data_IF_082964003674
#
_entry.id   IF_082964003674
#
_cell.length_a   1.000
_cell.length_b   1.000
_cell.length_c   1.000
_cell.angle_alpha   90.00
_cell.angle_beta   90.00
_cell.angle_gamma   90.00
#
_symmetry.space_group_name_H-M   'P 1'
#
loop_
_entity.id
_entity.type
_entity.pdbx_description
1 polymer ?
#
# COMPACT_ATOMS: atom_id res chain seq x y z
N UNK A 1 9.13 1.20 8.39
CA UNK A 1 8.44 -0.24 8.91
C UNK A 1 6.80 -0.30 8.60
N UNK A 2 6.29 -0.04 9.66
CA UNK A 2 4.67 0.48 9.73
C UNK A 2 4.42 1.01 9.26
N UNK A 3 4.88 2.73 9.31
CA UNK A 3 3.92 3.65 8.46
C UNK A 3 4.41 3.07 6.42
N UNK A 4 5.53 2.25 6.54
CA UNK A 4 5.75 2.00 4.94
C UNK A 4 4.61 0.89 4.68
N UNK A 5 4.66 -0.12 4.98
CA UNK A 5 4.00 -1.36 4.98
C UNK A 5 2.02 -0.68 4.98
N UNK A 6 1.85 0.14 5.97
CA UNK A 6 -0.08 0.67 6.12
C UNK A 6 0.02 1.76 4.46
N UNK A 7 1.37 2.10 4.23
CA UNK A 7 1.41 3.19 2.94
C UNK A 7 1.16 2.33 1.71
N UNK A 8 1.97 1.41 1.69
CA UNK A 8 1.84 0.56 0.51
C UNK A 8 0.30 -0.06 0.49
N UNK A 9 -0.16 -0.68 1.85
CA UNK A 9 -1.72 -1.20 1.48
C UNK A 9 -2.61 -0.08 0.87
N UNK A 10 -2.43 1.28 1.86
CA UNK A 10 -3.26 2.48 1.15
C UNK A 10 -3.21 2.98 -0.52
N UNK A 11 -1.77 2.75 -0.56
CA UNK A 11 -1.17 3.20 -1.90
C UNK A 11 -2.22 2.33 -2.93
N UNK A 12 -2.32 0.49 -2.49
CA UNK A 12 -3.15 -0.49 -3.31
C UNK A 12 -4.66 -0.63 -2.93
N UNK A 13 -5.05 0.07 -2.21
CA UNK A 13 -6.50 0.73 -2.11
C UNK A 13 -6.69 1.54 -3.05
N UNK A 14 -5.76 2.51 -2.67
CA UNK A 14 -6.00 4.23 -3.77
C UNK A 14 -6.36 3.50 -5.57
N UNK A 15 -5.43 2.88 -5.56
CA UNK A 15 -5.16 2.25 -6.98
C UNK A 15 -6.53 1.19 -7.82
N UNK A 16 -6.80 0.59 -6.54
CA UNK A 16 -7.88 -0.50 -6.78
C UNK A 16 -9.51 0.47 -6.89
N UNK A 17 -9.12 1.40 -6.00
CA UNK A 17 -10.53 2.72 -6.38
C UNK A 17 -10.65 3.28 -7.31
N UNK A 18 -9.30 3.83 -7.82
CA UNK A 18 -8.69 4.53 -9.02
C UNK A 18 -9.22 3.69 -10.36
N UNK A 19 -9.08 2.18 -10.16
CA UNK A 19 -9.64 0.78 -11.73
C UNK A 19 -11.01 0.89 -11.31
N UNK A 20 -11.46 0.90 -10.08
CA UNK A 20 -13.24 0.91 -10.06
C UNK A 20 -14.17 2.46 -10.77
N UNK A 21 -13.11 3.20 -9.90
CA UNK A 21 -13.42 4.68 -10.68
C UNK A 21 -13.97 4.96 -11.95
N UNK A 22 -12.59 3.91 -12.58
CA UNK A 22 -12.45 4.55 -14.44
C UNK A 22 -13.25 3.15 -14.94
N UNK A 23 -13.54 2.14 -14.42
CA UNK A 23 -14.45 1.13 -15.12
C UNK A 23 -15.70 1.73 -14.91
N UNK A 24 -16.02 2.55 -13.82
CA UNK A 24 -17.81 3.02 -13.46
C UNK A 24 -17.40 3.91 -14.77
N UNK A 25 -16.47 5.18 -14.73
CA UNK A 25 -16.70 6.20 -15.87
C UNK A 25 -16.86 5.89 -17.15
N UNK A 26 -16.59 4.51 -17.76
CA UNK A 26 -16.10 4.00 -18.64
C UNK A 26 -18.23 3.07 -18.95
N UNK A 27 -18.60 3.00 -18.16
CA UNK A 27 -20.09 2.14 -18.23
C UNK A 27 -19.63 0.31 -18.52
N UNK A 28 -18.28 0.26 -17.91
CA UNK A 28 -17.75 -1.23 -18.02
C UNK A 28 -18.52 -1.58 -16.95
N UNK A 29 -18.87 -3.18 -16.89
CA UNK A 29 -18.80 -3.96 -15.46
C UNK A 29 -18.22 -4.06 -15.03
N UNK A 30 -17.20 -3.22 -13.70
CA UNK A 30 -16.51 -3.83 -12.60
C UNK A 30 -16.74 -4.85 -12.26
N UNK A 31 -16.22 -6.10 -12.51
CA UNK A 31 -15.64 -7.27 -12.20
C UNK A 31 -14.69 -7.24 -10.82
N UNK A 32 -14.85 -7.33 -9.87
CA UNK A 32 -14.05 -7.52 -8.87
C UNK A 32 -13.04 -8.34 -9.39
N UNK A 33 -11.84 -8.38 -9.71
CA UNK A 33 -10.93 -9.34 -10.35
C UNK A 33 -10.28 -10.08 -8.78
N UNK A 34 -11.00 -11.16 -8.58
CA UNK A 34 -10.77 -11.88 -7.40
C UNK A 34 -8.99 -12.06 -7.13
N UNK A 35 -9.06 -11.51 -6.20
CA UNK A 35 -7.60 -10.83 -5.78
C UNK A 35 -6.26 -12.27 -5.94
N UNK A 36 -5.37 -12.39 -7.00
CA UNK A 36 -4.44 -12.92 -7.09
C UNK A 36 -3.37 -13.17 -6.31
N UNK A 37 -3.38 -14.59 -5.81
CA UNK A 37 -1.95 -14.96 -4.89
C UNK A 37 -0.91 -14.97 -5.02
N UNK A 38 0.02 -14.58 -4.83
CA UNK A 38 1.52 -14.48 -5.44
C UNK A 38 2.30 -15.20 -4.16
N UNK A 39 3.61 -15.49 -4.22
CA UNK A 39 4.44 -16.11 -3.65
C UNK A 39 4.61 -14.68 -2.31
N UNK A 40 4.43 -13.74 -3.13
CA UNK A 40 4.34 -12.30 -1.70
C UNK A 40 3.83 -12.56 -0.75
N UNK A 41 2.48 -13.09 -1.14
CA UNK A 41 1.17 -13.49 -0.10
C UNK A 41 1.64 -14.63 0.86
N UNK A 42 2.25 -15.35 0.44
CA UNK A 42 2.80 -16.51 1.28
C UNK A 42 4.05 -16.30 1.73
N UNK A 43 3.60 -16.18 3.55
CA UNK A 43 5.08 -16.01 4.58
C UNK A 43 5.63 -17.09 4.62
N UNK A 44 7.04 -16.98 5.01
CA UNK A 44 7.75 -18.78 4.93
C UNK A 44 7.97 -18.89 3.91
N UNK A 45 7.88 -20.70 4.28
CA UNK A 45 8.25 -21.59 3.57
C UNK A 45 9.54 -21.14 2.75
N UNK A 46 10.28 -21.05 2.89
CA UNK A 46 11.37 -20.36 1.87
C UNK A 46 12.18 -21.43 1.10
N UNK A 47 12.38 -22.88 1.98
CA UNK A 47 13.07 -24.09 2.02
C UNK A 47 11.87 -24.54 0.66
N UNK A 48 10.75 -24.49 0.63
CA UNK A 48 9.47 -25.30 0.23
C UNK A 48 9.01 -24.51 -1.01
N UNK A 49 9.57 -23.03 -1.20
CA UNK A 49 9.60 -22.08 -2.32
C UNK A 49 10.77 -22.76 -3.25
N UNK A 50 11.66 -22.42 -2.81
CA UNK A 50 13.31 -23.27 -3.16
C UNK A 50 12.87 -24.30 -4.30
N UNK A 51 12.14 -25.34 -3.18
CA UNK A 51 12.12 -26.89 -3.74
C UNK A 51 10.83 -26.67 -5.18
N UNK A 52 10.24 -25.53 -5.13
CA UNK A 52 9.74 -25.43 -6.20
C UNK A 52 10.14 -24.80 -7.12
N UNK A 53 10.75 -23.61 -6.95
CA UNK A 53 11.53 -23.16 -8.52
C UNK A 53 11.80 -23.96 -9.33
N UNK A 54 12.20 -24.98 -9.28
CA UNK A 54 12.93 -26.35 -10.37
C UNK A 54 11.38 -26.37 -11.24
N UNK A 55 10.31 -26.51 -10.76
CA UNK A 55 8.87 -26.53 -11.39
C UNK A 55 8.64 -25.37 -11.83
N UNK A 56 9.09 -23.87 -11.27
CA UNK A 56 8.30 -23.11 -12.12
C UNK A 56 9.27 -22.68 -13.23
N UNK A 57 10.30 -22.79 -13.42
CA UNK A 57 11.33 -22.52 -14.14
C UNK A 57 11.07 -22.91 -15.45
N UNK A 58 10.92 -24.80 -15.20
CA UNK A 58 10.42 -25.82 -16.23
C UNK A 58 8.97 -24.96 -16.77
N UNK A 59 7.50 -24.61 -16.44
CA UNK A 59 6.87 -24.24 -16.48
C UNK A 59 6.86 -23.00 -17.16
N UNK A 60 8.01 -22.27 -16.90
CA UNK A 60 8.38 -20.39 -17.50
C UNK A 60 9.36 -20.61 -18.72
N UNK A 61 9.90 -21.68 -18.81
CA UNK A 61 10.46 -21.51 -20.06
C UNK A 61 10.03 -21.91 -21.61
N UNK A 62 10.67 -20.87 -22.42
CA UNK A 62 9.51 -20.95 -23.43
C UNK A 62 9.71 -21.99 -24.87
N UNK A 63 10.96 -22.58 -24.62
CA UNK A 63 11.44 -23.71 -25.19
C UNK A 63 12.92 -24.06 -24.92
N UNK A 64 13.06 -25.46 -24.16
CA UNK A 64 14.73 -25.46 -23.75
C UNK A 64 15.58 -26.10 -25.06
N UNK A 65 16.29 -24.84 -25.26
CA UNK A 65 17.76 -25.48 -25.70
C UNK A 65 18.89 -26.25 -25.47
N UNK A 66 18.45 -26.48 -24.61
CA UNK A 66 18.84 -27.33 -23.02
C UNK A 66 19.24 -29.30 -24.28
N UNK A 67 20.00 -29.76 -24.63
CA UNK A 67 19.84 -31.16 -24.90
C UNK A 67 19.23 -31.77 -23.85
N UNK A 68 18.49 -33.00 -24.26
CA UNK A 68 18.24 -33.96 -22.87
C UNK A 68 16.76 -32.84 -22.00
N UNK A 69 16.38 -32.21 -22.00
CA UNK A 69 15.33 -31.31 -21.38
C UNK A 69 14.21 -32.01 -20.97
N UNK A 70 13.46 -32.88 -22.10
CA UNK A 70 12.45 -33.44 -21.79
C UNK A 70 12.63 -35.11 -21.02
N UNK A 71 13.47 -35.00 -20.75
CA UNK A 71 14.80 -36.21 -19.65
C UNK A 71 14.26 -35.32 -18.24
N UNK A 72 14.16 -34.00 -17.63
CA UNK A 72 14.30 -33.57 -16.62
C UNK A 72 12.57 -33.22 -16.40
N UNK A 73 11.64 -33.64 -17.25
CA UNK A 73 10.22 -33.27 -16.84
C UNK A 73 9.44 -34.08 -15.44
N UNK A 74 9.73 -32.78 -14.41
CA UNK A 74 8.97 -33.49 -13.12
C UNK A 74 7.40 -33.65 -13.98
N UNK A 75 7.16 -34.69 -12.88
CA UNK A 75 6.08 -36.15 -13.40
C UNK A 75 4.74 -35.25 -12.32
N UNK A 76 5.35 -34.72 -11.21
CA UNK A 76 4.35 -34.32 -10.30
C UNK A 76 5.08 -33.77 -8.78
N UNK A 77 4.61 -33.20 -7.92
CA UNK A 77 4.84 -32.99 -6.66
C UNK A 77 3.94 -33.47 -5.43
N UNK A 78 4.30 -34.28 -4.53
CA UNK A 78 3.08 -33.91 -3.11
C UNK A 78 3.39 -32.98 -2.06
N UNK A 79 2.51 -32.35 -2.01
CA UNK A 79 2.94 -31.77 -0.31
C UNK A 79 1.74 -32.29 0.59
N UNK A 80 2.84 -32.65 1.93
CA UNK A 80 2.05 -33.62 3.10
C UNK A 80 2.77 -32.58 4.53
N UNK A 81 1.60 -32.55 5.40
CA UNK A 81 2.08 -31.64 7.04
C UNK A 81 0.28 -31.36 7.27
N UNK A 82 0.96 -31.17 8.64
CA UNK A 82 -0.21 -30.83 9.33
C UNK A 82 -1.46 -30.00 8.60
N UNK A 83 -2.98 -30.15 8.62
CA UNK A 83 -4.06 -29.28 8.30
C UNK A 83 -3.75 -28.21 8.58
N UNK A 84 -4.18 -26.95 7.83
CA UNK A 84 -3.67 -25.54 8.24
C UNK A 84 -2.58 -25.01 8.13
N UNK A 85 -1.55 -25.69 7.41
CA UNK A 85 -0.37 -24.99 6.92
C UNK A 85 0.07 -24.11 6.07
N UNK A 86 -0.78 -24.11 5.40
CA UNK A 86 -0.87 -23.40 3.79
C UNK A 86 -0.79 -24.46 2.53
N UNK A 87 -1.16 -25.80 2.70
CA UNK A 87 -0.69 -26.81 1.30
C UNK A 87 -1.35 -25.78 0.36
N UNK A 88 -2.68 -25.97 0.14
CA UNK A 88 -3.47 -25.37 -0.65
C UNK A 88 -3.36 -24.11 -1.07
N UNK A 89 -3.19 -22.97 -0.25
CA UNK A 89 -2.84 -21.80 -0.75
C UNK A 89 -1.41 -21.47 -1.15
N UNK A 90 -0.08 -22.07 -1.07
CA UNK A 90 0.87 -22.51 -1.82
C UNK A 90 0.66 -22.94 -2.93
N UNK A 91 -0.21 -23.71 -2.92
CA UNK A 91 -0.42 -24.06 -4.97
C UNK A 91 -1.34 -23.02 -6.02
N UNK A 92 -2.13 -22.36 -5.21
CA UNK A 92 -2.81 -21.41 -6.02
C UNK A 92 -1.61 -19.88 -6.00
N UNK A 93 -0.81 -19.49 -5.28
CA UNK A 93 0.47 -18.77 -5.15
C UNK A 93 1.09 -19.22 -6.87
N UNK A 94 1.64 -20.40 -6.35
CA UNK A 94 2.65 -21.07 -7.59
C UNK A 94 1.59 -21.11 -8.58
N UNK A 95 0.42 -21.02 -9.00
CA UNK A 95 0.08 -21.22 -10.41
C UNK A 95 -0.13 -19.80 -10.86
N UNK A 96 -0.04 -19.36 -9.95
CA UNK A 96 -0.06 -17.55 -10.37
C UNK A 96 1.25 -16.80 -11.05
N UNK A 97 2.06 -17.91 -10.15
CA UNK A 97 3.72 -17.46 -10.46
C UNK A 97 4.08 -17.86 -11.90
N UNK A 98 3.62 -19.20 -12.09
CA UNK A 98 4.16 -19.75 -13.65
C UNK A 98 3.29 -19.57 -14.57
N UNK A 99 1.85 -18.69 -14.36
CA UNK A 99 0.82 -18.27 -15.45
C UNK A 99 0.51 -19.56 -15.54
N UNK A 100 0.12 -20.55 -15.17
CA UNK A 100 -0.04 -21.94 -15.55
C UNK A 100 -1.36 -22.06 -15.48
N UNK A 101 -2.75 -22.68 -15.94
CA UNK A 101 -3.91 -22.94 -16.33
C UNK A 101 -4.26 -23.50 -14.68
N UNK A 102 -4.42 -23.57 -13.89
CA UNK A 102 -5.35 -23.99 -12.93
C UNK A 102 -6.36 -24.89 -12.69
N UNK A 103 -6.26 -26.22 -12.44
CA UNK A 103 -7.29 -27.49 -11.93
C UNK A 103 -7.35 -27.98 -10.81
N UNK A 104 -8.37 -27.19 -10.05
CA UNK A 104 -8.38 -27.75 -8.46
C UNK A 104 -9.62 -28.90 -9.01
N UNK A 105 -9.23 -30.03 -7.95
CA UNK A 105 -10.14 -31.09 -8.10
C UNK A 105 -10.41 -31.75 -6.55
N UNK A 106 -11.34 -31.74 -6.39
CA UNK A 106 -11.66 -32.63 -5.13
C UNK A 106 -11.94 -33.76 -5.03
N UNK A 107 -11.23 -34.78 -4.79
CA UNK A 107 -11.01 -36.32 -4.62
C UNK A 107 -12.71 -37.24 -4.38
N UNK A 108 -13.52 -36.53 -4.12
CA UNK A 108 -15.14 -36.60 -4.26
C UNK A 108 -15.61 -37.00 -5.55
N UNK A 109 -15.29 -36.20 -6.26
CA UNK A 109 -15.58 -36.13 -7.72
C UNK A 109 -15.60 -37.23 -8.57
N UNK A 110 -14.33 -38.32 -8.12
CA UNK A 110 -14.11 -39.69 -8.54
C UNK A 110 -15.45 -40.35 -7.82
N UNK A 111 -16.16 -40.23 -6.50
CA UNK A 111 -16.46 -41.05 -5.77
C UNK A 111 -17.92 -40.99 -6.76
N UNK A 112 -18.33 -42.09 -7.81
CA UNK A 112 -19.34 -42.19 -8.43
C UNK A 112 -19.88 -43.64 -8.21
N UNK A 113 -20.85 -43.64 -8.32
CA UNK A 113 -21.88 -45.28 -8.24
C UNK A 113 -21.82 -45.76 -8.95
N UNK A 114 -21.65 -46.05 -10.21
CA UNK A 114 -21.47 -45.98 -11.43
C UNK A 114 -19.79 -46.66 -12.02
N UNK A 115 -19.72 -47.70 -12.14
CA UNK A 115 -18.12 -48.41 -12.37
C UNK A 115 -17.95 -47.59 -14.19
N UNK A 116 -17.20 -47.08 -13.79
CA UNK A 116 -16.74 -46.19 -15.21
C UNK A 116 -16.44 -44.55 -15.25
N UNK A 117 -17.36 -43.85 -14.66
CA UNK A 117 -18.13 -42.80 -14.52
C UNK A 117 -16.79 -41.85 -13.67
N UNK A 118 -15.88 -42.51 -12.89
CA UNK A 118 -15.09 -41.58 -12.15
C UNK A 118 -13.32 -41.49 -13.33
N UNK A 119 -13.32 -42.74 -14.16
CA UNK A 119 -12.61 -42.96 -15.31
C UNK A 119 -12.80 -41.61 -16.23
N UNK A 120 -14.03 -41.58 -16.51
CA UNK A 120 -14.56 -40.49 -17.74
C UNK A 120 -14.20 -39.09 -17.20
N UNK A 121 -14.41 -39.12 -15.86
CA UNK A 121 -14.46 -37.45 -14.92
C UNK A 121 -12.78 -37.23 -15.19
N UNK A 122 -11.69 -38.07 -14.94
CA UNK A 122 -10.41 -37.85 -15.24
C UNK A 122 -10.25 -37.76 -16.49
N UNK A 123 -10.58 -38.27 -17.85
CA UNK A 123 -10.66 -38.22 -18.86
C UNK A 123 -10.89 -36.49 -19.08
N UNK A 124 -12.13 -36.20 -18.65
CA UNK A 124 -12.17 -34.77 -18.92
C UNK A 124 -11.33 -34.03 -18.57
N UNK A 125 -11.21 -33.92 -17.51
CA UNK A 125 -10.17 -33.09 -16.57
C UNK A 125 -8.81 -33.19 -17.47
N UNK A 126 -8.06 -33.85 -17.66
CA UNK A 126 -6.76 -34.22 -18.32
C UNK A 126 -7.28 -33.76 -20.03
N UNK A 127 -7.94 -34.06 -20.99
CA UNK A 127 -8.70 -33.25 -22.03
C UNK A 127 -8.46 -31.38 -21.89
N UNK A 128 -9.29 -31.22 -20.71
CA UNK A 128 -9.21 -29.74 -20.10
C UNK A 128 -7.72 -28.96 -20.24
N UNK A 129 -7.28 -30.06 -19.14
CA UNK A 129 -5.63 -29.58 -19.36
C UNK A 129 -4.64 -29.90 -20.45
N UNK A 130 -5.04 -30.27 -21.38
CA UNK A 130 -4.00 -30.52 -22.61
C UNK A 130 -4.80 -29.46 -23.73
N UNK A 131 -5.81 -28.89 -23.42
CA UNK A 131 -6.66 -27.48 -23.99
C UNK A 131 -5.67 -26.11 -23.67
N UNK A 132 -4.49 -26.91 -23.15
CA UNK A 132 -4.22 -25.24 -22.46
C UNK A 132 -1.96 -25.47 -22.62
N UNK A 133 -1.37 -25.03 -23.00
CA UNK A 133 -0.07 -25.10 -23.32
C UNK A 133 0.96 -25.38 -21.95
N UNK A 134 0.67 -24.78 -20.93
CA UNK A 134 0.88 -24.99 -19.39
C UNK A 134 -0.15 -25.28 -18.14
N UNK A 135 -0.08 -26.82 -17.80
CA UNK A 135 -1.32 -26.83 -16.56
C UNK A 135 -1.00 -27.23 -15.36
N UNK A 136 -1.39 -26.67 -14.44
CA UNK A 136 -0.98 -27.88 -13.29
C UNK A 136 -2.68 -27.83 -12.44
N UNK A 137 -2.54 -29.57 -12.82
CA UNK A 137 -3.78 -30.54 -12.19
C UNK A 137 -3.36 -30.26 -10.76
N UNK A 138 -4.12 -29.95 -9.78
CA UNK A 138 -3.78 -29.91 -8.04
C UNK A 138 -4.97 -31.03 -7.30
N UNK A 139 -4.86 -31.98 -7.33
CA UNK A 139 -5.64 -33.13 -5.67
C UNK A 139 -5.26 -32.44 -4.49
N UNK A 140 -6.57 -31.89 -4.12
CA UNK A 140 -6.33 -31.87 -2.33
C UNK A 140 -6.76 -32.40 -1.61
N UNK A 141 -6.27 -33.18 -0.17
CA UNK A 141 -6.66 -34.38 0.06
C UNK A 141 -6.51 -35.53 -0.42
N UNK A 142 -5.54 -35.85 -1.70
CA UNK A 142 -5.05 -36.97 -2.48
C UNK A 142 -5.58 -38.58 -1.74
N UNK A 143 -5.09 -37.83 0.06
CA UNK A 143 -5.85 -39.31 0.88
C UNK A 143 -7.20 -39.76 1.05
N UNK A 144 -7.96 -39.19 0.37
CA UNK A 144 -9.56 -39.53 -0.14
C UNK A 144 -9.92 -40.80 -0.95
N UNK A 145 -8.49 -40.37 -1.92
CA UNK A 145 -8.47 -41.76 -2.94
C UNK A 145 -8.24 -42.98 -2.07
N UNK A 146 -8.82 -44.05 -2.78
CA UNK A 146 -8.24 -45.33 -2.11
C UNK A 146 -7.00 -45.72 -2.23
N UNK A 147 -6.40 -46.17 -1.06
CA UNK A 147 -5.07 -47.29 -0.93
C UNK A 147 -5.23 -48.25 -0.77
N UNK A 148 -4.78 -49.22 -1.68
CA UNK A 148 -4.86 -50.42 -2.29
C UNK A 148 -4.22 -51.34 -1.70
N UNK A 149 -4.05 -51.14 -0.02
CA UNK A 149 -2.82 -51.81 0.71
C UNK A 149 -4.09 -51.83 1.88
N UNK A 150 -4.98 -50.92 1.84
CA UNK A 150 -5.91 -50.97 3.16
C UNK A 150 -7.85 -50.71 2.63
N UNK A 151 -7.85 -50.49 1.34
CA UNK A 151 -9.11 -50.50 0.83
C UNK A 151 -9.61 -51.40 -0.11
N UNK A 152 -9.68 -52.81 0.05
CA UNK A 152 -9.42 -53.74 -0.61
C UNK A 152 -10.70 -53.93 -1.43
N UNK A 153 -11.67 -53.54 -1.08
CA UNK A 153 -12.76 -53.77 -0.98
C UNK A 153 -13.67 -52.53 -2.23
N UNK A 154 -13.17 -51.59 -2.47
CA UNK A 154 -13.25 -50.66 -3.38
C UNK A 154 -12.58 -50.74 -4.59
N UNK A 155 -13.40 -51.81 -5.43
CA UNK A 155 -12.53 -51.70 -6.38
C UNK A 155 -12.10 -50.69 -7.94
N UNK A 156 -13.50 -49.66 -7.58
CA UNK A 156 -14.17 -48.88 -8.46
C UNK A 156 -12.82 -47.63 -7.96
N UNK A 157 -12.73 -47.43 -6.98
CA UNK A 157 -11.81 -46.00 -6.22
C UNK A 157 -10.13 -46.76 -6.39
N UNK A 158 -9.66 -48.25 -6.21
CA UNK A 158 -8.06 -48.79 -7.23
C UNK A 158 -8.18 -48.32 -8.20
N UNK A 159 -9.06 -48.65 -9.61
CA UNK A 159 -8.99 -47.96 -10.76
C UNK A 159 -8.79 -47.08 -11.09
N UNK A 160 -9.44 -45.53 -10.84
CA UNK A 160 -9.13 -44.57 -10.54
C UNK A 160 -7.57 -44.26 -10.11
N UNK A 161 -7.00 -44.72 -9.17
CA UNK A 161 -5.67 -44.44 -9.10
C UNK A 161 -4.65 -45.43 -9.67
N UNK A 162 -5.51 -46.25 -10.38
CA UNK A 162 -4.60 -46.84 -11.52
C UNK A 162 -4.15 -46.38 -13.19
N UNK A 163 -5.65 -45.35 -13.45
CA UNK A 163 -5.52 -44.69 -14.16
C UNK A 163 -4.89 -43.46 -13.96
N UNK A 164 -4.91 -42.74 -13.00
CA UNK A 164 -3.97 -41.65 -12.14
C UNK A 164 -2.06 -41.89 -12.46
N UNK A 165 -1.73 -43.26 -12.22
CA UNK A 165 -0.61 -43.86 -12.24
C UNK A 165 -0.16 -44.18 -14.03
N UNK A 166 -1.11 -44.29 -14.76
CA UNK A 166 -0.95 -44.52 -15.97
C UNK A 166 -0.75 -43.38 -16.71
N UNK A 167 -1.65 -42.10 -16.22
CA UNK A 167 -1.45 -40.71 -17.23
C UNK A 167 -0.04 -40.26 -16.51
N UNK A 168 0.32 -40.50 -15.26
CA UNK A 168 1.61 -40.33 -14.97
C UNK A 168 2.68 -40.95 -15.58
N UNK A 169 2.72 -41.69 -15.66
CA UNK A 169 3.36 -42.97 -16.36
C UNK A 169 3.23 -42.17 -17.98
N UNK A 170 2.44 -41.67 -18.63
CA UNK A 170 2.20 -41.31 -20.15
C UNK A 170 2.81 -39.68 -20.13
N UNK A 171 3.24 -38.93 -19.17
CA UNK A 171 3.62 -37.57 -19.12
C UNK A 171 5.32 -37.21 -20.24
N UNK A 172 5.41 -38.90 -20.34
CA UNK A 172 6.69 -38.65 -21.77
C UNK A 172 6.25 -37.82 -22.80
N UNK A 173 5.05 -38.06 -22.97
CA UNK A 173 4.90 -38.45 -24.58
C UNK A 173 3.96 -37.15 -25.05
N UNK A 174 3.33 -35.96 -24.33
CA UNK A 174 3.01 -35.26 -24.59
C UNK A 174 3.81 -33.75 -24.10
N UNK A 175 3.79 -33.05 -25.22
CA UNK A 175 4.11 -31.72 -25.82
C UNK A 175 3.89 -30.70 -24.95
N UNK A 176 3.13 -31.15 -24.20
CA UNK A 176 2.12 -29.87 -23.06
C UNK A 176 2.62 -30.01 -22.26
N UNK A 177 2.97 -29.06 -21.46
CA UNK A 177 3.67 -28.79 -20.03
C UNK A 177 2.08 -29.05 -19.05
N UNK A 178 1.71 -30.62 -18.73
CA UNK A 178 0.98 -30.99 -17.78
C UNK A 178 1.43 -31.25 -16.51
N UNK A 179 1.20 -30.95 -14.66
CA UNK A 179 2.15 -30.85 -14.24
C UNK A 179 0.84 -31.98 -13.11
N UNK A 180 1.12 -33.07 -12.62
CA UNK A 180 0.24 -33.14 -11.43
C UNK A 180 0.67 -32.46 -10.09
N UNK A 181 0.06 -31.81 -9.65
CA UNK A 181 0.26 -31.28 -7.89
C UNK A 181 -0.86 -32.06 -6.65
N UNK A 182 -0.58 -32.38 -5.71
CA UNK A 182 -1.32 -32.94 -4.32
C UNK A 182 -1.15 -32.43 -3.18
N UNK A 183 -2.18 -32.81 -2.59
CA UNK A 183 -1.65 -32.40 -1.36
C UNK A 183 -2.40 -33.13 0.10
N UNK A 184 -1.79 -33.62 1.20
CA UNK A 184 -2.36 -35.02 2.21
C UNK A 184 -2.03 -34.15 3.83
N UNK A 185 -2.95 -34.46 4.38
CA UNK A 185 -2.69 -34.32 5.73
C UNK A 185 -2.45 -35.73 6.49
N UNK A 186 -2.63 -36.25 5.90
CA UNK A 186 -1.97 -37.92 6.14
C UNK A 186 -1.37 -38.93 4.52
N UNK A 187 -0.39 -38.72 5.34
CA UNK A 187 0.57 -39.14 3.83
C UNK A 187 0.84 -40.70 3.86
N UNK A 188 0.50 -41.38 5.39
CA UNK A 188 0.54 -42.75 5.37
C UNK A 188 -0.88 -43.28 4.89
N UNK A 189 -2.05 -42.58 4.53
CA UNK A 189 -3.12 -43.15 3.82
C UNK A 189 -2.47 -43.09 2.27
N UNK A 190 -2.11 -42.32 2.15
CA UNK A 190 -2.10 -42.73 0.37
C UNK A 190 -1.16 -43.59 0.19
N UNK A 191 -1.80 -44.14 -1.08
CA UNK A 191 -1.06 -45.11 -1.69
C UNK A 191 0.49 -45.55 -2.41
N UNK A 192 1.03 -46.07 -1.90
CA UNK A 192 2.18 -46.88 -1.81
C UNK A 192 3.36 -46.55 -3.72
N UNK A 193 2.43 -46.99 -4.63
CA UNK A 193 2.81 -46.88 -6.07
C UNK A 193 2.10 -44.97 -5.98
N UNK A 194 1.25 -44.39 -5.94
CA UNK A 194 0.97 -42.82 -6.09
C UNK A 194 2.39 -42.68 -5.74
N UNK A 195 2.99 -42.10 -4.35
CA UNK A 195 3.61 -41.43 -3.56
C UNK A 195 4.85 -41.88 -4.53
N UNK A 196 5.55 -43.15 -4.85
CA UNK A 196 6.20 -43.46 -5.54
C UNK A 196 6.47 -42.85 -7.10
N UNK A 197 5.40 -42.59 -7.81
CA UNK A 197 4.79 -41.77 -8.89
C UNK A 197 5.51 -39.84 -8.45
N UNK A 198 5.28 -39.43 -7.75
CA UNK A 198 5.59 -37.91 -7.40
C UNK A 198 7.20 -37.99 -7.57
N UNK A 199 7.95 -37.00 -8.26
CA UNK A 199 9.18 -36.58 -8.44
C UNK A 199 9.90 -36.23 -7.10
N UNK A 200 9.13 -34.79 -6.15
CA UNK A 200 9.20 -34.74 -4.84
C UNK A 200 8.24 -35.01 -4.17
N UNK A 201 8.65 -35.20 -2.98
CA UNK A 201 7.65 -35.11 -1.86
C UNK A 201 8.00 -33.91 -0.40
N UNK A 202 7.10 -32.77 -0.77
CA UNK A 202 7.42 -31.46 -0.07
C UNK A 202 6.51 -31.89 1.53
N UNK A 203 7.40 -31.74 2.50
CA UNK A 203 6.67 -31.50 3.94
C UNK A 203 6.67 -29.67 4.05
N UNK A 204 5.77 -29.79 4.44
CA UNK A 204 4.98 -28.24 5.42
C UNK A 204 4.77 -28.64 6.69
N UNK A 205 6.04 -28.34 7.18
CA UNK A 205 5.94 -28.32 8.60
C UNK A 205 4.57 -27.18 9.70
N UNK A 206 4.27 -27.23 11.08
CA UNK A 206 3.97 -25.83 11.47
C UNK A 206 4.64 -24.47 11.51
N UNK A 207 4.78 -23.30 11.37
CA UNK A 207 5.37 -22.76 12.00
C UNK A 207 5.85 -22.44 13.00
N UNK A 208 7.58 -21.59 12.58
CA UNK A 208 8.24 -21.75 13.89
C UNK A 208 7.97 -21.07 14.83
N UNK A 209 8.47 -20.98 15.71
CA UNK A 209 8.11 -19.93 16.73
C UNK A 209 8.67 -18.77 16.75
N UNK A 210 9.67 -18.72 16.27
CA UNK A 210 10.67 -17.40 16.02
C UNK A 210 9.80 -16.61 14.72
N UNK A 211 9.10 -17.66 13.72
CA UNK A 211 8.70 -16.66 12.46
C UNK A 211 7.24 -16.35 12.74
N UNK A 212 6.47 -16.53 13.84
CA UNK A 212 5.16 -16.51 14.30
C UNK A 212 5.04 -14.86 14.33
N UNK A 213 6.01 -13.84 15.10
CA UNK A 213 5.88 -12.03 14.99
C UNK A 213 5.61 -11.82 13.28
N UNK A 214 6.86 -12.22 12.34
CA UNK A 214 6.57 -12.30 11.21
C UNK A 214 5.58 -12.14 10.37
N UNK A 215 4.87 -13.50 10.61
CA UNK A 215 3.10 -14.00 9.58
C UNK A 215 2.08 -13.26 10.57
N UNK A 216 2.60 -12.77 11.55
CA UNK A 216 1.32 -11.98 12.06
C UNK A 216 1.57 -10.83 11.73
N UNK A 217 2.81 -9.88 11.88
CA UNK A 217 2.84 -8.84 10.63
C UNK A 217 2.30 -8.78 9.57
N UNK A 218 2.68 -9.99 8.61
CA UNK A 218 2.09 -9.96 6.90
C UNK A 218 0.70 -10.16 7.04
N UNK A 219 -0.04 -10.60 7.95
CA UNK A 219 -0.96 -10.73 7.97
C UNK A 219 -2.15 -9.90 8.49
N UNK A 220 -1.65 -9.08 9.41
CA UNK A 220 -2.06 -7.64 9.15
C UNK A 220 -2.08 -6.27 8.17
N UNK A 221 -1.09 -6.67 7.61
CA UNK A 221 -0.70 -5.58 6.14
C UNK A 221 -2.33 -5.49 5.42
N UNK A 222 -3.50 -6.25 5.70
CA UNK A 222 -4.58 -5.78 4.85
C UNK A 222 -5.53 -5.27 5.91
N UNK A 223 -5.10 -4.69 7.41
CA UNK A 223 -6.24 -4.51 8.19
C UNK A 223 -6.10 -3.18 8.90
N UNK A 224 -7.01 -2.44 9.27
CA UNK A 224 -6.69 -1.32 9.75
C UNK A 224 -6.39 -1.45 11.15
N UNK A 225 -5.13 -0.76 11.59
CA UNK A 225 -4.47 -1.59 12.85
C UNK A 225 -3.92 -0.50 13.52
N UNK A 226 -3.86 0.38 14.71
CA UNK A 226 -2.76 0.89 15.41
C UNK A 226 -1.73 0.67 15.84
N UNK A 227 -0.94 1.57 15.62
CA UNK A 227 0.96 1.65 16.10
C UNK A 227 0.97 0.82 17.33
N UNK A 228 0.29 1.17 18.24
CA UNK A 228 0.31 -0.14 19.28
C UNK A 228 -0.41 -1.30 19.46
N UNK A 229 -0.93 -1.62 18.33
CA UNK A 229 -1.13 -3.34 17.76
C UNK A 229 -0.14 -3.67 17.27
N UNK A 230 0.42 -3.00 16.61
CA UNK A 230 1.95 -3.28 15.52
C UNK A 230 3.04 -3.55 16.37
N UNK A 231 3.32 -2.87 17.60
CA UNK A 231 4.13 -3.32 18.49
C UNK A 231 3.80 -4.44 19.66
N UNK A 232 2.44 -4.22 19.77
CA UNK A 232 1.92 -5.52 20.91
C UNK A 232 2.02 -7.19 19.80
N UNK A 233 2.34 -6.80 18.36
CA UNK A 233 2.82 -8.25 17.89
C UNK A 233 3.62 -9.22 18.78
N UNK A 234 4.43 -8.56 19.57
CA UNK A 234 5.71 -9.19 19.90
C UNK A 234 5.03 -10.12 20.80
N UNK A 235 4.67 -9.52 22.11
CA UNK A 235 3.94 -9.92 23.02
C UNK A 235 2.52 -11.17 22.50
N UNK A 236 2.05 -10.78 21.68
CA UNK A 236 1.03 -11.80 21.23
C UNK A 236 2.00 -13.11 20.56
N UNK A 237 2.87 -12.78 20.04
CA UNK A 237 3.67 -14.20 19.22
C UNK A 237 4.41 -14.74 20.42
N UNK A 238 4.74 -14.27 21.52
CA UNK A 238 5.78 -14.82 22.59
C UNK A 238 4.59 -15.60 23.06
N UNK A 239 3.34 -15.11 23.48
CA UNK A 239 2.45 -16.10 23.98
C UNK A 239 1.28 -16.86 23.29
N UNK A 240 1.78 -16.90 21.67
CA UNK A 240 1.45 -18.22 20.93
C UNK A 240 2.54 -19.13 21.08
N UNK A 241 4.29 -19.15 21.46
CA UNK A 241 4.91 -20.12 21.08
C UNK A 241 4.71 -21.05 22.09
N UNK A 242 5.24 -22.58 21.30
CA UNK A 242 4.98 -23.76 21.91
C UNK A 242 3.44 -24.49 21.97
N UNK A 243 2.72 -23.29 21.69
CA UNK A 243 1.12 -23.96 21.62
C UNK A 243 0.85 -25.01 20.65
N UNK A 244 1.92 -24.59 19.63
CA UNK A 244 1.72 -26.08 18.18
C UNK A 244 0.55 -25.14 17.11
N UNK A 245 0.64 -23.91 16.83
CA UNK A 245 -0.86 -23.16 16.04
C UNK A 245 -0.50 -23.52 14.77
N UNK A 246 -1.32 -23.83 13.94
CA UNK A 246 -1.20 -23.69 12.86
C UNK A 246 -1.43 -22.17 11.91
N UNK A 247 -1.06 -21.98 10.97
CA UNK A 247 -1.23 -20.64 9.71
C UNK A 247 -2.90 -20.36 10.15
N UNK A 248 -3.58 -21.29 9.84
CA UNK A 248 -4.82 -21.11 10.40
C UNK A 248 -5.32 -20.91 11.45
N UNK A 249 -4.83 -20.86 12.29
CA UNK A 249 -4.99 -20.68 13.84
C UNK A 249 -4.83 -19.46 14.09
N UNK A 250 -3.71 -18.98 13.68
CA UNK A 250 -3.20 -17.79 13.51
C UNK A 250 -3.97 -17.04 13.18
N UNK A 251 -4.39 -16.63 11.78
CA UNK A 251 -5.12 -15.93 11.15
C UNK A 251 -6.61 -15.89 11.56
N UNK A 252 -7.18 -17.24 12.04
CA UNK A 252 -8.41 -16.77 12.99
C UNK A 252 -8.37 -16.03 14.32
N UNK A 253 -6.96 -15.71 15.15
CA UNK A 253 -6.87 -15.03 16.09
C UNK A 253 -7.19 -13.45 15.59
N UNK A 254 -6.78 -13.14 14.76
CA UNK A 254 -6.25 -12.03 13.76
C UNK A 254 -7.62 -11.62 12.97
N UNK A 255 -8.50 -12.73 12.52
CA UNK A 255 -9.97 -12.60 11.92
C UNK A 255 -10.40 -11.96 12.87
N UNK A 256 -10.99 -13.04 13.90
CA UNK A 256 -11.68 -12.67 15.52
C UNK A 256 -11.70 -11.63 15.97
N UNK A 257 -9.99 -11.05 16.33
CA UNK A 257 -9.92 -10.04 16.35
C UNK A 257 -10.16 -8.76 15.65
N UNK A 258 -10.42 -8.50 14.69
CA UNK A 258 -10.64 -7.68 13.96
C UNK A 258 -12.88 -7.47 13.95
N UNK A 259 -13.31 -9.16 13.67
CA UNK A 259 -14.78 -9.06 14.41
C UNK A 259 -14.70 -7.98 15.56
N UNK A 260 -13.99 -8.25 16.78
CA UNK A 260 -14.14 -7.56 17.70
C UNK A 260 -13.89 -5.87 17.51
N UNK A 261 -13.33 -5.66 16.91
CA UNK A 261 -13.29 -4.05 16.43
C UNK A 261 -14.23 -3.71 16.06
N UNK A 262 -14.66 -4.81 14.94
CA UNK A 262 -15.77 -3.66 14.51
C UNK A 262 -17.17 -3.59 15.05
N UNK A 263 -16.60 -4.82 16.07
CA UNK A 263 -18.39 -4.95 16.90
C UNK A 263 -18.03 -3.50 17.98
N UNK A 264 -16.93 -3.34 18.26
CA UNK A 264 -16.89 -2.62 19.14
C UNK A 264 -16.71 -0.74 18.69
N UNK A 265 -16.96 -0.69 17.55
CA UNK A 265 -16.45 0.45 16.40
C UNK A 265 -17.70 0.90 16.50
N UNK A 266 -19.16 0.15 16.31
CA UNK A 266 -20.37 0.14 16.14
C UNK A 266 -20.81 0.33 17.71
N UNK A 267 -20.30 0.16 18.56
CA UNK A 267 -20.55 0.71 20.13
C UNK A 267 -20.19 2.26 20.40
N UNK A 268 -18.45 2.49 20.12
CA UNK A 268 -17.86 3.21 20.29
C UNK A 268 -16.93 3.85 19.26
N UNK A 269 -18.13 5.09 18.46
CA UNK A 269 -17.14 5.50 17.49
C UNK A 269 -15.19 5.88 17.51
N UNK A 270 -14.74 6.11 18.56
CA UNK A 270 -13.50 6.24 18.90
C UNK A 270 -12.79 5.01 19.03
N UNK A 271 -13.44 3.66 19.00
CA UNK A 271 -12.93 2.09 18.77
C UNK A 271 -12.73 1.78 17.00
N UNK A 272 -12.28 3.22 16.49
CA UNK A 272 -11.64 2.97 15.39
C UNK A 272 -11.24 2.44 14.18
N UNK A 273 -10.13 1.61 14.92
CA UNK A 273 -9.36 0.76 14.49
C UNK A 273 -8.60 -0.67 14.90
N UNK A 274 -8.11 -1.70 15.06
CA UNK A 274 -7.96 -2.78 15.98
C UNK A 274 -6.83 -2.61 17.03
N UNK A 275 -7.27 -2.66 18.31
CA UNK A 275 -6.47 -2.46 19.27
C UNK A 275 -5.89 -3.07 19.56
N UNK A 276 -4.64 -3.59 20.76
CA UNK A 276 -3.81 -4.35 21.86
C UNK A 276 -5.11 -5.30 22.55
N UNK A 277 -6.14 -4.21 23.11
CA UNK A 277 -7.29 -5.22 23.42
C UNK A 277 -8.18 -6.07 23.22
N UNK A 278 -7.89 -6.45 21.65
CA UNK A 278 -8.83 -7.16 20.69
C UNK A 278 -8.15 -8.40 20.42
N UNK A 279 -6.80 -8.34 20.01
CA UNK A 279 -5.70 -9.46 20.16
C UNK A 279 -5.66 -10.07 21.02
N UNK A 280 -5.88 -9.44 22.57
CA UNK A 280 -5.97 -10.17 24.03
C UNK A 280 -6.80 -10.50 24.09
N UNK A 281 -7.97 -10.05 24.11
CA UNK A 281 -9.45 -10.74 24.24
C UNK A 281 -9.24 -12.03 23.26
N UNK A 282 -9.17 -11.88 22.39
CA UNK A 282 -9.67 -13.36 21.46
C UNK A 282 -8.44 -14.15 22.00
N UNK A 283 -7.49 -14.36 22.08
CA UNK A 283 -6.04 -14.98 22.83
C UNK A 283 -6.52 -15.36 24.07
N UNK A 284 -7.19 -14.66 25.24
CA UNK A 284 -7.05 -14.72 26.34
C UNK A 284 -8.20 -16.27 25.75
N UNK A 285 -9.54 -15.57 25.35
CA UNK A 285 -10.50 -16.87 24.82
C UNK A 285 -10.33 -17.92 24.33
N UNK A 286 -9.41 -18.26 23.31
CA UNK A 286 -8.37 -19.08 23.26
C UNK A 286 -7.54 -19.80 23.80
N UNK A 287 -7.42 -19.30 24.62
CA UNK A 287 -6.37 -20.07 25.62
C UNK A 287 -7.10 -20.75 26.91
N UNK A 288 -8.43 -20.59 26.91
CA UNK A 288 -8.77 -20.76 28.28
C UNK A 288 -9.23 -19.42 29.21
N UNK A 289 -8.67 -18.41 29.33
CA UNK A 289 -8.30 -17.33 30.42
C UNK A 289 -9.48 -16.10 30.62
N UNK A 290 -10.41 -16.79 31.57
CA UNK A 290 -11.67 -15.97 31.58
C UNK A 290 -11.51 -15.06 32.33
N UNK A 291 -11.97 -13.72 31.44
CA UNK A 291 -11.92 -12.60 32.65
C UNK A 291 -13.59 -12.36 32.81
N UNK A 292 -13.49 -11.72 33.37
CA UNK A 292 -14.76 -10.91 33.91
C UNK A 292 -15.20 -9.64 32.91
N UNK A 293 -16.72 -9.61 32.46
CA UNK A 293 -16.94 -8.38 31.54
C UNK A 293 -16.25 -6.88 31.91
N UNK A 294 -15.97 -6.77 32.94
CA UNK A 294 -15.83 -5.62 33.59
C UNK A 294 -14.15 -5.38 33.31
N UNK A 295 -13.77 -6.67 33.38
CA UNK A 295 -11.59 -6.65 33.40
C UNK A 295 -11.58 -6.39 31.88
N UNK A 296 -12.60 -7.13 30.99
CA UNK A 296 -12.20 -6.37 29.50
C UNK A 296 -12.74 -4.99 29.05
N UNK A 297 -13.68 -4.70 29.66
CA UNK A 297 -14.18 -3.24 29.22
C UNK A 297 -12.92 -2.58 29.62
N UNK A 298 -12.35 -2.76 31.22
CA UNK A 298 -11.57 -2.02 31.73
C UNK A 298 -10.75 -1.90 30.66
N UNK A 299 -9.61 -2.67 29.99
CA UNK A 299 -8.52 -2.90 29.62
C UNK A 299 -9.06 -2.25 27.68
N UNK A 300 -10.27 -2.51 27.28
CA UNK A 300 -10.27 -1.99 26.40
C UNK A 300 -10.20 -0.25 26.33
N UNK A 301 -11.01 0.38 27.49
CA UNK A 301 -11.35 1.80 27.34
C UNK A 301 -10.16 2.17 27.95
N UNK A 302 -9.23 1.45 28.51
CA UNK A 302 -7.48 2.30 28.25
C UNK A 302 -7.15 2.03 27.06
N UNK A 303 -6.67 1.10 26.27
CA UNK A 303 -6.25 1.09 24.69
C UNK A 303 -6.62 2.23 24.17
N UNK A 304 -7.90 2.16 24.02
CA UNK A 304 -8.66 3.63 23.38
C UNK A 304 -8.43 4.71 23.50
N UNK A 305 -7.95 5.42 24.95
CA UNK A 305 -7.34 6.14 25.59
C UNK A 305 -5.94 6.75 24.85
N UNK A 306 -5.11 5.60 25.36
CA UNK A 306 -4.00 5.48 24.84
C UNK A 306 -4.07 5.87 23.20
N UNK A 307 -4.53 5.40 22.27
CA UNK A 307 -4.51 5.16 20.99
C UNK A 307 -5.62 7.01 20.71
N UNK A 308 -6.65 7.40 21.62
CA UNK A 308 -6.82 8.89 21.14
C UNK A 308 -5.73 9.71 21.71
N UNK A 309 -4.93 9.91 22.52
CA UNK A 309 -4.13 10.84 22.89
C UNK A 309 -3.00 10.55 22.06
N UNK A 310 -2.42 8.64 21.47
CA UNK A 310 -1.35 9.17 20.24
C UNK A 310 -2.12 10.05 19.00
N UNK A 311 -3.38 9.81 18.47
CA UNK A 311 -3.72 10.50 17.47
C UNK A 311 -3.71 12.04 17.95
N UNK A 312 -3.84 12.11 18.88
CA UNK A 312 -4.08 13.68 19.31
C UNK A 312 -2.52 14.22 18.69
N UNK A 313 -1.88 13.55 19.37
CA UNK A 313 -0.27 14.03 18.93
C UNK A 313 -0.01 13.56 17.60
N UNK A 314 -0.40 13.52 16.75
CA UNK A 314 0.10 12.81 15.60
C UNK A 314 -0.67 13.77 14.79
N UNK A 315 -2.15 14.36 15.12
CA UNK A 315 -2.92 15.63 14.57
C UNK A 315 -2.27 16.62 14.76
N UNK A 316 -1.46 16.97 15.83
CA UNK A 316 -0.50 18.42 16.28
C UNK A 316 0.63 18.06 15.01
N UNK A 317 1.15 16.94 14.95
CA UNK A 317 2.22 17.72 13.62
C UNK A 317 1.73 17.50 12.08
N UNK A 318 0.22 17.18 11.87
CA UNK A 318 0.09 17.38 10.69
C UNK A 318 -0.54 18.74 10.18
N UNK A 319 -0.31 19.24 9.32
CA UNK A 319 -0.16 20.61 8.74
C UNK A 319 -1.90 21.03 8.70
N UNK A 320 -2.11 21.96 9.60
CA UNK A 320 -3.55 22.62 9.36
C UNK A 320 -4.09 22.33 8.36
N UNK A 321 -5.63 21.97 8.23
CA UNK A 321 -6.58 21.45 7.21
C UNK A 321 -6.91 23.98 6.95
N UNK A 322 -6.02 23.60 5.55
CA UNK A 322 -6.03 24.94 4.41
C UNK A 322 -7.70 25.88 4.76
N UNK A 323 -8.01 26.71 5.36
CA UNK A 323 -9.07 27.13 5.32
C UNK A 323 -9.38 27.95 3.76
N UNK A 324 -10.17 27.30 3.12
CA UNK A 324 -10.12 27.27 1.78
C UNK A 324 -11.53 28.45 1.66
N UNK A 325 -12.04 28.86 2.78
CA UNK A 325 -13.04 30.18 2.56
C UNK A 325 -12.86 31.52 2.17
N UNK A 326 -13.48 32.21 0.62
CA UNK A 326 -12.84 32.81 -0.01
C UNK A 326 -13.42 34.08 0.49
N UNK A 327 -12.11 35.28 0.51
CA UNK A 327 -11.90 36.48 1.48
C UNK A 327 -11.40 37.27 0.17
N UNK A 328 -12.43 38.99 0.18
CA UNK A 328 -11.68 39.38 -0.82
C UNK A 328 -10.91 40.72 0.22
N UNK A 329 -9.56 41.04 0.04
CA UNK A 329 -9.12 42.25 0.82
C UNK A 329 -8.46 43.40 -0.24
N UNK A 330 -8.63 44.57 -0.10
CA UNK A 330 -7.73 45.59 -0.99
C UNK A 330 -6.77 45.89 0.20
N UNK A 331 -5.44 45.80 -0.62
CA UNK A 331 -4.37 46.38 0.22
C UNK A 331 -4.32 47.83 0.12
N UNK A 332 -3.42 49.00 0.72
CA UNK A 332 -2.59 50.27 -0.01
C UNK A 332 -1.72 50.43 0.63
N UNK A 333 -0.43 50.52 0.32
CA UNK A 333 0.56 51.21 0.55
C UNK A 333 1.00 52.30 -0.26
N UNK A 334 1.46 53.25 1.54
CA UNK A 334 1.75 54.70 1.09
C UNK A 334 3.26 54.90 0.75
N UNK A 335 3.91 53.97 1.16
CA UNK A 335 5.42 54.47 1.05
C UNK A 335 6.24 53.33 0.85
N UNK A 336 7.54 53.73 -0.08
CA UNK A 336 8.47 52.96 0.35
C UNK A 336 9.64 53.86 0.96
N UNK A 337 9.38 55.18 1.81
CA UNK A 337 9.53 56.40 1.98
C UNK A 337 11.12 56.96 1.82
N UNK A 338 10.91 57.89 1.79
CA UNK A 338 12.63 58.72 1.66
C UNK A 338 11.54 60.17 2.68
N UNK A 339 12.84 61.23 3.00
CA UNK A 339 12.16 61.69 4.37
C UNK A 339 11.73 63.43 4.06
N UNK A 340 10.71 63.42 5.04
CA UNK A 340 10.43 64.86 5.14
C UNK A 340 8.99 65.21 5.70
N UNK A 341 8.22 64.10 6.01
CA UNK A 341 7.55 63.65 6.65
C UNK A 341 7.60 63.19 7.79
N UNK A 342 7.46 63.44 9.07
CA UNK A 342 7.46 63.04 10.21
C UNK A 342 7.12 61.37 10.17
N UNK A 343 8.30 60.61 9.99
CA UNK A 343 8.06 58.96 10.75
C UNK A 343 7.16 58.83 10.95
N UNK A 344 6.25 58.01 10.37
CA UNK A 344 5.53 57.24 11.51
C UNK A 344 6.36 56.10 12.18
N UNK A 345 6.58 56.41 13.86
CA UNK A 345 7.36 55.66 14.42
C UNK A 345 7.49 54.06 14.34
N UNK A 346 7.04 53.19 14.17
CA UNK A 346 6.52 52.34 13.54
C UNK A 346 6.53 51.29 12.32
N UNK A 347 7.40 52.00 11.13
CA UNK A 347 7.88 51.32 9.95
C UNK A 347 8.94 51.71 9.57
N UNK A 348 9.87 51.02 9.99
CA UNK A 348 11.24 50.52 9.58
C UNK A 348 11.37 50.21 8.26
N UNK A 349 12.27 50.69 7.52
CA UNK A 349 12.88 50.70 5.68
C UNK A 349 13.34 49.38 5.42
N UNK A 350 12.65 48.63 4.49
CA UNK A 350 12.93 47.38 4.06
C UNK A 350 14.14 47.38 2.93
N UNK A 351 15.31 46.68 3.11
CA UNK A 351 16.45 45.85 2.51
C UNK A 351 16.99 45.25 3.11
N UNK A 352 16.58 43.73 2.95
CA UNK A 352 17.51 42.77 3.76
C UNK A 352 18.77 42.15 2.98
N UNK A 353 19.79 43.26 3.20
CA UNK A 353 21.15 43.24 2.91
C UNK A 353 21.41 43.04 1.09
N UNK A 354 22.48 43.64 0.44
CA UNK A 354 23.25 44.64 1.09
C UNK A 354 22.84 45.86 -0.07
N UNK A 355 22.23 46.76 0.42
CA UNK A 355 21.61 48.26 -0.66
C UNK A 355 22.16 49.24 0.29
N UNK A 356 23.47 49.42 0.70
CA UNK A 356 23.87 50.64 1.69
C UNK A 356 23.70 52.30 1.09
N UNK A 357 23.25 52.30 -0.18
CA UNK A 357 23.76 53.93 -0.82
C UNK A 357 23.03 54.32 -1.96
N UNK A 358 21.54 54.70 -0.80
CA UNK A 358 20.95 55.89 -1.56
C UNK A 358 21.66 57.09 -1.72
N UNK A 359 20.99 57.99 -3.28
CA UNK A 359 21.50 59.34 -3.52
C UNK A 359 20.43 59.94 -2.83
N UNK A 360 21.19 61.08 -2.08
CA UNK A 360 20.39 61.75 -1.41
C UNK A 360 20.37 63.17 -2.00
N UNK A 361 21.19 63.32 -3.23
CA UNK A 361 21.42 64.71 -3.87
C UNK A 361 20.32 65.09 -5.37
N UNK A 362 19.95 63.96 -5.62
CA UNK A 362 18.70 64.57 -6.84
C UNK A 362 17.34 64.68 -7.03
N UNK A 363 16.59 66.34 -7.10
CA UNK A 363 15.31 66.06 -7.17
C UNK A 363 14.08 64.64 -7.48
N UNK A 364 13.17 64.63 -6.46
CA UNK A 364 12.20 63.75 -6.95
C UNK A 364 12.33 62.68 -7.54
N UNK A 365 13.35 61.82 -7.04
CA UNK A 365 12.56 59.93 -8.06
C UNK A 365 13.14 58.98 -6.88
N UNK A 366 11.77 58.83 -6.38
CA UNK A 366 11.83 57.50 -5.31
C UNK A 366 10.34 56.50 -5.56
N UNK A 367 9.23 56.90 -6.57
CA UNK A 367 8.42 56.13 -6.86
C UNK A 367 7.97 56.01 -8.33
N UNK A 368 8.18 57.09 -8.69
CA UNK A 368 7.39 57.77 -10.13
C UNK A 368 8.70 57.59 -11.17
N UNK A 369 9.64 56.69 -10.97
CA UNK A 369 10.73 56.44 -11.88
C UNK A 369 10.84 54.86 -11.76
N UNK A 370 10.03 54.26 -10.74
CA UNK A 370 10.05 52.43 -10.88
C UNK A 370 8.81 51.91 -11.17
N UNK A 371 9.21 50.81 -12.19
CA UNK A 371 8.24 50.16 -13.10
C UNK A 371 7.92 48.68 -12.21
N UNK A 372 6.34 48.92 -11.66
CA UNK A 372 6.21 47.40 -11.05
C UNK A 372 5.64 46.29 -12.09
N UNK A 373 5.98 45.43 -11.92
CA UNK A 373 5.20 44.32 -13.49
C UNK A 373 5.46 42.90 -12.19
N UNK A 374 3.04 42.49 -12.44
CA UNK A 374 2.94 41.44 -11.65
C UNK A 374 3.80 40.41 -12.02
N UNK A 375 4.20 39.22 -11.48
CA UNK A 375 4.79 38.02 -11.84
C UNK A 375 4.09 37.11 -12.71
N UNK A 376 4.42 35.99 -12.54
CA UNK A 376 3.57 34.73 -13.20
C UNK A 376 2.55 34.33 -12.61
N UNK A 377 1.50 33.95 -13.15
CA UNK A 377 0.44 32.81 -12.04
C UNK A 377 1.27 31.98 -11.58
N UNK A 378 1.93 31.12 -12.25
CA UNK A 378 2.69 30.48 -11.25
C UNK A 378 4.02 30.46 -10.97
N UNK A 379 4.21 31.69 -10.61
CA UNK A 379 5.70 31.94 -9.59
C UNK A 379 4.91 31.86 -8.16
N UNK A 380 3.72 32.37 -7.86
CA UNK A 380 3.52 32.06 -6.22
C UNK A 380 1.87 31.59 -6.22
N UNK A 381 1.91 30.66 -5.34
CA UNK A 381 0.01 30.72 -4.96
C UNK A 381 -0.12 31.95 -4.65
N UNK A 382 -0.04 32.79 -4.16
CA UNK A 382 -0.81 33.39 -3.42
C UNK A 382 -0.74 34.59 -4.81
N UNK A 383 -0.03 34.67 -6.09
CA UNK A 383 0.15 35.83 -7.43
C UNK A 383 -1.15 34.97 -7.76
N UNK A 384 -1.94 34.32 -7.88
CA UNK A 384 -2.96 33.50 -8.72
C UNK A 384 -4.13 34.65 -8.37
N UNK A 385 -4.34 34.82 -7.26
CA UNK A 385 -5.40 35.58 -6.51
C UNK A 385 -5.50 36.94 -6.00
N UNK A 386 -4.24 37.72 -6.69
CA UNK A 386 -4.16 38.86 -6.41
C UNK A 386 -4.44 39.77 -7.69
N UNK A 387 -5.24 40.81 -8.08
CA UNK A 387 -5.57 41.38 -9.08
C UNK A 387 -4.84 42.34 -9.05
N UNK A 388 -5.29 43.37 -10.23
CA UNK A 388 -4.41 44.64 -10.42
C UNK A 388 -3.91 45.42 -9.58
N UNK A 389 -2.53 45.57 -10.08
CA UNK A 389 -1.60 46.53 -9.48
C UNK A 389 -1.63 48.02 -9.83
N UNK A 390 -2.02 49.42 -9.35
CA UNK A 390 -2.48 49.97 -9.85
C UNK A 390 -1.20 51.12 -8.75
N UNK A 391 -0.41 51.84 -9.48
CA UNK A 391 0.84 52.76 -9.04
C UNK A 391 0.70 53.75 -8.97
N UNK A 392 -0.45 55.03 -8.20
CA UNK A 392 -0.68 56.29 -8.33
C UNK A 392 0.91 57.18 -8.21
N UNK A 393 1.07 57.62 -9.93
CA UNK A 393 2.63 58.05 -10.08
C UNK A 393 2.81 59.52 -9.22
N UNK A 394 1.32 60.17 -8.95
CA UNK A 394 1.38 61.89 -8.21
C UNK A 394 1.79 61.37 -6.91
N UNK A 395 1.48 60.27 -6.30
CA UNK A 395 1.12 59.66 -4.95
C UNK A 395 1.93 59.05 -4.38
N UNK A 396 2.45 58.61 -5.46
CA UNK A 396 3.44 56.97 -4.69
C UNK A 396 3.04 55.91 -4.27
N UNK A 397 1.66 55.94 -4.12
CA UNK A 397 0.77 54.58 -3.39
C UNK A 397 0.62 53.86 -4.30
N UNK A 398 0.55 52.40 -3.94
CA UNK A 398 0.79 51.14 -4.63
C UNK A 398 -0.91 50.30 -3.70
N UNK A 399 -1.55 50.15 -4.77
CA UNK A 399 -2.62 49.00 -4.33
C UNK A 399 -2.81 48.17 -4.99
N UNK A 400 -3.24 47.13 -4.68
CA UNK A 400 -3.61 45.39 -5.55
C UNK A 400 -4.65 45.08 -4.55
N UNK A 401 -5.68 43.97 -5.52
CA UNK A 401 -6.98 43.55 -4.74
C UNK A 401 -6.56 42.10 -4.55
N UNK A 402 -6.27 41.23 -3.40
CA UNK A 402 -6.39 40.13 -3.32
C UNK A 402 -8.04 39.53 -3.37
N UNK A 403 -7.85 38.41 -3.91
CA UNK A 403 -9.75 37.36 -4.25
C UNK A 403 -9.13 36.02 -4.32
N UNK A 404 -9.10 35.63 -2.77
CA UNK A 404 -8.37 34.06 -2.82
C UNK A 404 -8.71 33.56 -1.31
N UNK A 405 -8.50 32.25 -1.03
CA UNK A 405 -8.48 31.58 -0.21
C UNK A 405 -8.00 32.29 1.76
N UNK A 406 -8.80 32.04 2.63
CA UNK A 406 -8.24 32.78 3.44
C UNK A 406 -7.05 32.46 3.93
N UNK A 407 -6.54 30.81 4.06
CA UNK A 407 -5.45 30.32 4.71
C UNK A 407 -4.20 31.16 4.20
N UNK A 408 -3.75 31.53 2.96
CA UNK A 408 -3.07 32.22 2.34
C UNK A 408 -2.45 33.53 3.01
N UNK A 409 -3.55 34.25 3.85
CA UNK A 409 -3.71 35.26 4.43
C UNK A 409 -2.57 35.13 5.84
N UNK A 410 -3.11 33.85 6.55
CA UNK A 410 -2.73 33.58 7.47
C UNK A 410 -1.35 32.88 7.84
N UNK A 411 -0.78 32.76 6.42
CA UNK A 411 0.53 32.48 6.37
C UNK A 411 1.43 33.58 6.82
N UNK A 412 2.26 33.54 7.63
CA UNK A 412 3.61 34.81 7.90
C UNK A 412 4.48 34.48 6.70
N UNK A 413 4.48 34.60 5.75
CA UNK A 413 5.48 34.40 4.68
C UNK A 413 5.72 35.50 3.63
N UNK A 414 6.80 35.68 3.03
CA UNK A 414 7.08 36.39 2.04
C UNK A 414 6.62 35.95 0.80
N UNK A 415 5.47 36.07 0.07
CA UNK A 415 5.07 35.51 -1.17
C UNK A 415 5.44 36.42 -2.19
N UNK A 416 6.19 35.83 -3.28
CA UNK A 416 6.70 36.64 -4.88
C UNK A 416 5.63 36.59 -5.19
N UNK A 417 5.21 38.50 -5.92
CA UNK A 417 3.84 38.76 -6.64
C UNK A 417 4.44 39.36 -7.49
N UNK A 418 5.75 39.82 -7.93
CA UNK A 418 6.41 40.96 -9.45
C UNK A 418 7.33 40.44 -9.19
N UNK A 419 7.77 41.91 -10.00
CA UNK A 419 9.60 42.61 -10.00
C UNK A 419 9.25 44.31 -10.17
N UNK A 420 10.17 44.82 -9.22
CA UNK A 420 10.50 46.25 -9.24
C UNK A 420 11.50 46.53 -9.97
N UNK A 421 11.57 46.92 -11.23
CA UNK A 421 12.66 47.93 -11.60
C UNK A 421 12.77 49.01 -11.13
N UNK A 422 14.12 49.44 -10.53
CA UNK A 422 14.54 50.50 -9.73
C UNK A 422 15.93 50.77 -10.30
N UNK A 423 15.62 52.53 -10.35
CA UNK A 423 17.09 53.26 -10.62
C UNK A 423 18.38 52.60 -10.16
N UNK A 424 19.13 52.23 -10.80
CA UNK A 424 20.28 51.90 -10.06
C UNK A 424 21.66 52.80 -10.77
N UNK A 425 22.24 52.99 -9.89
CA UNK A 425 23.61 54.08 -9.98
C UNK A 425 25.00 53.12 -9.79
N UNK A 426 26.06 52.25 -10.09
CA UNK A 426 27.05 51.60 -9.20
C UNK A 426 27.97 52.62 -9.44
N UNK A 427 27.78 53.82 -9.50
CA UNK A 427 29.75 54.37 -9.54
C UNK A 427 29.35 56.00 -9.36
N UNK A 428 27.56 56.13 -9.25
CA UNK A 428 27.13 57.49 -9.05
C UNK A 428 27.91 58.75 -9.94
N UNK A 429 28.02 58.57 -11.01
CA UNK A 429 28.93 59.19 -12.03
C UNK A 429 27.28 59.36 -13.00
N UNK A 430 26.93 60.10 -13.41
CA UNK A 430 25.85 60.79 -14.03
C UNK A 430 25.51 59.65 -15.78
N UNK A 431 24.26 59.63 -16.04
CA UNK A 431 23.97 59.06 -17.22
C UNK A 431 22.41 58.37 -17.16
N UNK A 432 21.45 59.01 -17.37
CA UNK A 432 20.34 58.63 -17.39
C UNK A 432 19.75 57.33 -18.36
N UNK A 433 19.22 56.20 -17.48
CA UNK A 433 19.05 55.08 -18.25
C UNK A 433 19.13 53.28 -17.40
N UNK A 434 20.04 53.14 -16.68
CA UNK A 434 20.57 52.03 -15.55
C UNK A 434 19.03 51.75 -14.84
N UNK A 435 18.19 50.81 -15.16
CA UNK A 435 17.27 50.18 -14.11
C UNK A 435 18.28 48.67 -13.67
N UNK A 436 17.58 48.62 -12.58
CA UNK A 436 17.95 46.69 -12.16
C UNK A 436 16.76 46.32 -11.63
N UNK A 437 16.54 45.20 -12.17
CA UNK A 437 15.19 44.32 -11.45
C UNK A 437 14.99 44.06 -10.26
N UNK A 438 13.96 43.75 -8.74
CA UNK A 438 14.04 42.99 -8.09
C UNK A 438 13.01 42.46 -8.12
N UNK A 439 12.76 41.46 -6.96
CA UNK A 439 11.56 40.79 -6.51
C UNK A 439 10.87 41.20 -5.49
N UNK A 440 9.66 41.77 -6.35
CA UNK A 440 8.61 42.32 -5.45
C UNK A 440 7.64 41.07 -4.08
N UNK A 441 7.85 41.47 -3.16
CA UNK A 441 6.85 40.24 -2.07
C UNK A 441 6.24 40.83 -1.37
N UNK A 442 4.83 40.30 -1.26
CA UNK A 442 3.54 40.54 -0.06
C UNK A 442 3.83 39.99 1.06
N UNK A 443 3.85 40.27 2.28
CA UNK A 443 3.43 39.59 3.41
C UNK A 443 1.87 39.42 3.55
N UNK A 444 0.79 39.05 4.24
CA UNK A 444 -0.19 38.97 4.31
C UNK A 444 -0.67 39.47 6.05
N UNK A 445 0.61 38.92 6.35
CA UNK A 445 -0.06 38.56 8.17
C UNK A 445 0.49 39.79 9.07
N UNK A 446 1.97 40.44 8.33
CA UNK A 446 2.78 41.84 8.43
C UNK A 446 1.92 42.84 7.67
N UNK A 447 1.44 42.54 6.90
CA UNK A 447 1.07 43.76 5.84
C UNK A 447 2.02 44.18 5.40
N UNK A 448 3.37 43.76 5.00
CA UNK A 448 4.58 44.33 4.31
C UNK A 448 4.66 44.14 3.10
N UNK A 449 5.65 44.91 2.01
CA UNK A 449 5.57 44.96 0.51
C UNK A 449 7.03 45.10 1.27
N UNK A 450 8.14 44.08 0.65
CA UNK A 450 9.58 43.96 0.51
C UNK A 450 10.33 43.42 -0.80
N UNK A 451 11.15 44.13 -1.04
CA UNK A 451 12.09 44.24 -2.23
C UNK A 451 13.29 42.96 -1.83
N UNK A 452 13.04 42.17 -2.75
CA UNK A 452 13.98 40.78 -2.65
C UNK A 452 15.64 40.94 -3.81
N UNK A 453 16.80 40.43 -3.95
CA UNK A 453 17.68 40.05 -4.92
C UNK A 453 17.42 38.89 -5.70
N UNK A 454 17.03 38.05 -5.30
CA UNK A 454 16.38 36.77 -5.58
C UNK A 454 14.28 36.49 -5.13
N UNK A 455 14.04 35.20 -5.94
CA UNK A 455 12.38 34.84 -5.48
C UNK A 455 12.52 33.82 -4.15
N UNK A 456 11.39 34.09 -3.38
CA UNK A 456 11.28 33.31 -1.94
C UNK A 456 9.86 33.15 -2.40
N UNK A 457 9.53 31.82 -1.24
CA UNK A 457 8.61 31.50 -1.37
C UNK A 457 7.28 31.21 -2.36
N UNK A 458 8.26 30.66 -3.77
CA UNK A 458 7.69 30.24 -5.21
C UNK A 458 7.64 28.85 -4.79
N UNK A 459 6.58 28.58 -5.81
CA UNK A 459 5.91 26.93 -6.02
C UNK A 459 4.85 26.85 -4.69
#
# INVERSE_FOLDING_TARGET
MFLDSQLVTFSRQLEELRKELTARRLNQPWINQKKKITFDDVYGMEQEKEELADLITYLKADQPNLVNFDQIKPRGYLLYGPPGTGKSFLMKALCEETGAYYLEIDPSRFDKTYVGEGNEELEKIWREAESHDKSIIFIDEISGLANRETKSDNKVAINIVNNLLLKLDGFKSSEKKIILMAATNHLNQVDAALKNRFSKLIKIDLIQDEEIEGFLKHQLRNYQISYHTFNHLSTIATKCQKKGYSNRDLSKIIDNAYQKTYKYKVQNPLHSVMLPSDLDEVLDYQQGIKKTFAQIKKHRLAQETVYQDWLKGIKSFLPKKKDLTKVIKQYRFHTLTWPGHDEPSDVLAFVKKPFNKWRTDAYQYAFSSATFSKGLVVDSPLNRYIGFMRCEEATGVMWFYYDGPQYLLNEDKDYYIGNADLPYDPNNQIGFGSTKTYHLHFNPVRKTLSVYTEKFNVE
#
